data_IF_094109344622
#
_entry.id   IF_094109344622
#
_cell.length_a   1.000
_cell.length_b   1.000
_cell.length_c   1.000
_cell.angle_alpha   90.00
_cell.angle_beta   90.00
_cell.angle_gamma   90.00
#
_symmetry.space_group_name_H-M   'P 1'
#
loop_
_entity.id
_entity.type
_entity.pdbx_description
1 polymer ?
#
# COMPACT_ATOMS: atom_id res chain seq x y z
N UNK A 1 12.75 -14.27 7.38
CA UNK A 1 11.82 -13.57 8.35
C UNK A 1 11.72 -12.28 7.44
N UNK A 2 10.36 -12.39 6.84
CA UNK A 2 10.49 -11.25 5.42
C UNK A 2 10.26 -10.01 6.36
N UNK A 3 11.02 -8.91 5.71
CA UNK A 3 10.61 -7.29 6.12
C UNK A 3 10.80 -6.51 4.80
N UNK A 4 10.41 -5.22 5.20
CA UNK A 4 9.78 -5.10 4.02
C UNK A 4 11.03 -3.68 4.70
N UNK A 5 12.11 -3.64 3.33
CA UNK A 5 12.76 -2.07 3.30
C UNK A 5 12.68 -1.21 2.81
N UNK A 6 11.76 -0.90 1.43
CA UNK A 6 11.09 0.09 0.36
C UNK A 6 9.94 -0.03 0.35
N UNK A 7 8.87 0.81 0.32
CA UNK A 7 7.98 0.26 -0.79
C UNK A 7 7.78 1.87 -1.46
N UNK A 8 7.22 1.33 -2.89
CA UNK A 8 7.24 2.92 -4.00
C UNK A 8 6.11 2.40 -4.71
N UNK A 9 4.89 3.22 -4.76
CA UNK A 9 4.01 3.21 -5.42
C UNK A 9 3.99 4.32 -6.22
N UNK A 10 3.63 4.24 -7.58
CA UNK A 10 3.03 5.29 -8.58
C UNK A 10 1.79 4.51 -9.02
N UNK A 11 0.59 5.85 -9.29
CA UNK A 11 -0.67 5.43 -9.43
C UNK A 11 -1.53 4.52 -8.94
N UNK A 12 -1.22 4.12 -7.97
CA UNK A 12 -1.75 3.36 -7.18
C UNK A 12 -3.18 3.75 -5.90
N UNK A 13 -4.51 3.22 -6.57
CA UNK A 13 -5.52 3.79 -5.29
C UNK A 13 -5.55 5.26 -5.57
N UNK A 14 -4.98 5.81 -4.25
CA UNK A 14 -5.37 6.98 -4.30
C UNK A 14 -3.63 7.94 -3.93
N UNK A 15 -3.02 7.21 -4.48
CA UNK A 15 -1.44 7.81 -4.47
C UNK A 15 -1.16 7.58 -5.88
N UNK A 16 -0.81 8.86 -5.79
CA UNK A 16 -0.13 9.46 -6.90
C UNK A 16 1.47 9.05 -7.15
N UNK A 17 2.19 9.32 -6.08
CA UNK A 17 3.35 8.68 -5.79
C UNK A 17 3.74 8.67 -4.34
N UNK A 18 4.43 7.37 -3.55
CA UNK A 18 4.77 7.24 -2.49
C UNK A 18 5.91 6.79 -2.61
N UNK A 19 7.04 6.99 -1.98
CA UNK A 19 8.14 6.62 -1.60
C UNK A 19 8.62 6.45 -0.59
N UNK A 20 8.27 5.49 0.69
CA UNK A 20 8.76 4.76 2.06
C UNK A 20 9.67 3.94 2.11
N UNK A 21 10.39 4.05 3.46
CA UNK A 21 11.36 2.95 3.91
C UNK A 21 11.16 3.04 5.27
N UNK A 22 10.43 2.24 6.21
CA UNK A 22 10.05 2.06 7.33
C UNK A 22 11.45 1.96 8.09
N UNK A 23 11.58 2.54 9.45
CA UNK A 23 13.01 3.00 10.02
C UNK A 23 12.26 1.81 11.49
N UNK A 24 11.47 1.60 11.38
CA UNK A 24 10.96 0.70 12.70
C UNK A 24 10.19 -0.66 12.43
N UNK A 25 10.49 -1.35 12.98
CA UNK A 25 9.53 -2.94 13.05
C UNK A 25 8.24 -2.75 13.48
N UNK A 26 8.38 -2.11 13.75
CA UNK A 26 6.31 -1.19 14.25
C UNK A 26 6.27 0.07 13.91
N UNK A 27 5.21 0.06 12.48
CA UNK A 27 4.67 1.21 12.16
C UNK A 27 3.48 1.99 12.08
N UNK A 28 2.92 2.53 12.66
CA UNK A 28 1.89 3.73 13.05
C UNK A 28 1.00 4.12 12.07
N UNK A 29 0.12 3.91 10.60
CA UNK A 29 0.07 4.68 10.02
C UNK A 29 -1.32 5.65 10.30
N UNK A 30 -1.56 6.88 10.30
CA UNK A 30 -2.71 7.71 11.01
C UNK A 30 -2.64 8.86 10.14
N UNK A 31 -4.28 9.48 10.11
CA UNK A 31 -4.54 10.16 9.22
C UNK A 31 -6.11 9.79 9.13
N UNK A 32 -6.52 11.26 8.53
CA UNK A 32 -8.28 11.33 8.52
C UNK A 32 -9.15 9.62 7.47
N UNK A 33 -10.20 9.46 7.47
CA UNK A 33 -11.06 8.60 6.88
C UNK A 33 -10.91 9.22 5.69
N UNK A 34 -10.66 8.16 4.06
CA UNK A 34 -10.11 8.47 2.73
C UNK A 34 -8.70 8.66 2.45
N UNK A 35 -7.90 9.33 3.66
CA UNK A 35 -6.50 9.51 3.17
C UNK A 35 -6.06 8.40 2.44
N UNK A 36 -5.90 7.00 2.35
CA UNK A 36 -5.24 6.08 1.59
C UNK A 36 -4.46 5.24 2.74
N UNK A 37 -5.20 4.99 3.56
CA UNK A 37 -4.23 3.81 5.49
C UNK A 37 -4.47 2.68 4.66
N UNK A 38 -5.94 2.50 4.32
CA UNK A 38 -6.12 0.95 3.76
C UNK A 38 -5.70 0.72 2.36
N UNK A 39 -5.45 1.61 1.31
CA UNK A 39 -4.80 1.17 0.57
C UNK A 39 -3.33 1.02 0.74
N UNK A 40 -2.56 2.00 1.57
CA UNK A 40 -1.08 1.73 1.88
C UNK A 40 -0.52 0.27 2.46
N UNK A 41 -2.09 -0.11 3.36
CA UNK A 41 -2.12 -1.54 3.71
C UNK A 41 -2.45 -2.78 2.30
N UNK A 42 -3.05 -2.39 1.23
CA UNK A 42 -2.97 -3.06 0.50
C UNK A 42 -2.22 -3.31 -0.70
N UNK A 43 -1.46 -2.47 -0.79
CA UNK A 43 0.05 -2.22 -1.26
C UNK A 43 0.89 -3.41 -0.80
N UNK A 44 1.17 -2.86 0.37
CA UNK A 44 2.23 -4.59 1.35
C UNK A 44 1.42 -5.42 1.17
N UNK A 45 0.00 -6.09 1.42
CA UNK A 45 -0.27 -7.09 0.86
C UNK A 45 -0.30 -7.56 -0.61
N UNK A 46 -0.19 -6.96 -1.59
CA UNK A 46 0.38 -7.68 -2.90
C UNK A 46 2.05 -7.86 -3.11
N UNK A 47 2.73 -7.16 -2.08
CA UNK A 47 4.08 -8.29 -1.70
C UNK A 47 4.34 -9.51 -1.42
N UNK A 48 3.24 -10.06 -1.18
CA UNK A 48 3.12 -11.71 -0.29
C UNK A 48 2.33 -12.29 -1.39
N UNK A 49 2.34 -13.61 -1.46
CA UNK A 49 1.93 -14.60 -2.84
C UNK A 49 0.14 -14.49 -2.31
N UNK A 50 -0.68 -14.20 -3.11
CA UNK A 50 -2.31 -13.99 -2.65
C UNK A 50 -2.80 -13.28 -3.68
N UNK A 51 -4.37 -12.91 -4.03
CA UNK A 51 -4.75 -11.89 -3.90
C UNK A 51 -4.63 -10.37 -3.47
N UNK A 52 -3.88 -10.31 -2.32
CA UNK A 52 -3.63 -9.45 -1.81
C UNK A 52 -4.58 -8.63 -0.60
N UNK A 53 -4.68 -7.89 0.08
CA UNK A 53 -5.81 -7.74 0.95
C UNK A 53 -7.48 -7.81 0.56
N UNK A 54 -7.87 -7.05 -0.26
CA UNK A 54 -9.52 -6.95 -0.72
C UNK A 54 -9.84 -8.35 -2.27
N UNK A 55 -8.80 -9.03 -2.38
CA UNK A 55 -8.81 -9.41 -3.47
C UNK A 55 -9.21 -9.12 -4.55
N UNK A 56 -8.41 -7.72 -4.97
CA UNK A 56 -8.88 -6.68 -6.10
C UNK A 56 -8.17 -7.31 -7.10
N UNK A 57 -9.27 -7.48 -8.46
CA UNK A 57 -8.15 -7.33 -9.75
C UNK A 57 -7.37 -6.10 -10.06
N UNK A 58 -6.49 -6.30 -11.08
CA UNK A 58 -5.36 -5.49 -11.10
C UNK A 58 -6.07 -4.59 -12.07
N UNK A 59 -6.85 -4.15 -12.24
CA UNK A 59 -7.39 -2.58 -12.99
C UNK A 59 -8.19 -2.18 -12.06
N UNK A 60 -8.41 -2.36 -10.65
CA UNK A 60 -9.32 -1.85 -9.38
C UNK A 60 -7.77 -1.16 -8.55
N UNK A 61 -6.75 -1.92 -8.72
CA UNK A 61 -5.80 -1.33 -7.99
C UNK A 61 -5.01 0.29 -9.04
N UNK A 62 -5.78 0.46 -9.80
CA UNK A 62 -4.60 1.46 -10.63
C UNK A 62 -5.32 2.61 -10.08
N UNK A 63 -4.54 3.73 -10.10
CA UNK A 63 -5.32 5.25 -9.50
C UNK A 63 -6.55 5.54 -10.47
N UNK A 64 -7.24 6.11 -9.62
CA UNK A 64 -8.95 6.46 -9.96
C UNK A 64 -8.83 8.37 -9.46
N UNK A 65 -8.79 9.34 -10.70
CA UNK A 65 -8.69 10.46 -10.35
C UNK A 65 -7.03 10.83 -10.11
#
# INVERSE_FOLDING_TARGET
MARLDRLALTDFRNYRHLAWRPDSPVTVVAGENGSGKTNLLEALSLLVPGRGLRGARGSELARHG
#
